data_IF_875240707671
#
_entry.id   IF_875240707671
#
_cell.length_a   1.000
_cell.length_b   1.000
_cell.length_c   1.000
_cell.angle_alpha   90.00
_cell.angle_beta   90.00
_cell.angle_gamma   90.00
#
_symmetry.space_group_name_H-M   'P 1'
#
loop_
_entity.id
_entity.type
_entity.pdbx_description
1 polymer ?
#
# COMPACT_ATOMS: atom_id res chain seq x y z
N UNK A 1 -37.53 40.93 -22.51
CA UNK A 1 -37.65 39.92 -21.67
C UNK A 1 -36.31 39.09 -22.22
N UNK A 2 -35.18 39.10 -21.29
CA UNK A 2 -33.58 38.40 -21.84
C UNK A 2 -33.97 37.12 -20.93
N UNK A 3 -33.78 35.96 -22.05
CA UNK A 3 -33.56 34.97 -21.33
C UNK A 3 -32.06 34.63 -21.17
N UNK A 4 -31.78 34.86 -19.61
CA UNK A 4 -30.94 33.88 -19.02
C UNK A 4 -30.33 33.09 -19.34
N UNK A 5 -28.89 33.02 -19.74
CA UNK A 5 -28.47 31.79 -20.40
C UNK A 5 -27.68 31.31 -18.82
N UNK A 6 -28.51 30.25 -18.60
CA UNK A 6 -27.63 29.34 -17.01
C UNK A 6 -26.08 29.14 -17.80
N UNK A 7 -24.87 29.32 -17.26
CA UNK A 7 -24.03 28.22 -17.37
C UNK A 7 -23.90 27.08 -16.81
N UNK A 8 -23.56 26.30 -17.62
CA UNK A 8 -23.59 24.79 -16.91
C UNK A 8 -22.25 24.59 -16.17
N UNK A 9 -22.43 23.90 -14.99
CA UNK A 9 -21.54 23.80 -14.63
C UNK A 9 -20.15 22.59 -14.95
N UNK A 10 -19.28 23.26 -15.46
CA UNK A 10 -17.94 22.68 -15.46
C UNK A 10 -17.12 21.70 -14.99
N UNK A 11 -17.02 20.05 -15.61
CA UNK A 11 -16.96 19.29 -14.26
C UNK A 11 -15.83 19.31 -14.09
N UNK A 12 -15.64 19.35 -12.49
CA UNK A 12 -14.74 19.44 -11.86
C UNK A 12 -13.86 18.25 -11.72
N UNK A 13 -13.10 18.14 -12.52
CA UNK A 13 -11.87 17.02 -12.78
C UNK A 13 -11.18 16.74 -11.18
N UNK A 14 -11.39 16.49 -10.36
CA UNK A 14 -10.92 15.58 -9.36
C UNK A 14 -9.88 14.90 -10.11
N UNK A 15 -8.91 14.80 -10.21
CA UNK A 15 -7.84 13.85 -10.16
C UNK A 15 -7.84 12.85 -9.32
N UNK A 16 -8.51 11.59 -8.88
CA UNK A 16 -8.45 10.70 -8.02
C UNK A 16 -7.01 10.20 -8.62
N UNK A 17 -6.82 10.10 -7.64
CA UNK A 17 -5.25 9.39 -7.39
C UNK A 17 -5.58 8.11 -7.87
N UNK A 18 -5.16 7.63 -8.44
CA UNK A 18 -5.30 5.80 -8.85
C UNK A 18 -5.00 5.22 -7.38
N UNK A 19 -5.94 4.75 -6.57
CA UNK A 19 -5.54 4.15 -5.77
C UNK A 19 -5.46 2.75 -5.91
N UNK A 20 -4.30 2.09 -5.39
CA UNK A 20 -3.80 0.56 -5.67
C UNK A 20 -4.60 -0.39 -5.03
N UNK A 21 -5.69 -1.49 -5.84
CA UNK A 21 -5.98 -2.73 -4.81
C UNK A 21 -4.64 -3.39 -4.17
N UNK A 22 -5.09 -4.24 -3.23
CA UNK A 22 -4.35 -5.44 -2.78
C UNK A 22 -3.39 -5.86 -3.77
N UNK A 23 -4.06 -6.25 -5.03
CA UNK A 23 -3.38 -7.08 -5.88
C UNK A 23 -2.59 -6.30 -6.72
N UNK A 24 -2.96 -5.16 -7.02
CA UNK A 24 -2.13 -4.24 -7.94
C UNK A 24 -0.61 -3.87 -6.91
N UNK A 25 -0.57 -3.36 -6.42
CA UNK A 25 0.21 -3.40 -5.28
C UNK A 25 1.06 -4.45 -5.59
N UNK A 26 0.98 -5.79 -5.21
CA UNK A 26 1.69 -6.90 -5.00
C UNK A 26 2.30 -7.26 -6.28
N UNK A 27 1.14 -7.39 -7.43
CA UNK A 27 2.19 -6.96 -8.76
C UNK A 27 3.11 -6.27 -9.01
N UNK A 28 3.05 -4.82 -8.65
CA UNK A 28 3.98 -4.01 -8.27
C UNK A 28 5.48 -4.16 -7.86
N UNK A 29 4.95 -4.89 -6.66
CA UNK A 29 6.44 -5.44 -5.99
C UNK A 29 7.08 -6.31 -6.78
N UNK A 30 6.19 -7.13 -6.66
CA UNK A 30 6.46 -8.46 -7.64
C UNK A 30 7.27 -7.86 -8.89
N UNK A 31 6.93 -7.15 -9.86
CA UNK A 31 7.63 -6.61 -10.82
C UNK A 31 9.01 -5.58 -10.06
N UNK A 32 9.11 -5.05 -9.46
CA UNK A 32 10.24 -4.22 -8.35
C UNK A 32 11.43 -5.17 -8.07
N UNK A 33 11.12 -6.52 -7.73
CA UNK A 33 11.67 -7.58 -7.11
C UNK A 33 12.48 -8.55 -8.18
N UNK A 34 11.82 -8.27 -9.25
CA UNK A 34 12.63 -8.98 -10.47
C UNK A 34 13.13 -7.83 -11.14
N UNK A 35 13.09 -6.66 -11.48
CA UNK A 35 13.62 -5.58 -12.47
C UNK A 35 15.01 -5.45 -11.57
N UNK A 36 14.75 -4.85 -10.24
CA UNK A 36 15.27 -4.56 -9.34
C UNK A 36 16.32 -3.53 -9.76
N UNK A 37 15.04 -1.94 -9.38
CA UNK A 37 15.26 -0.94 -9.80
C UNK A 37 16.02 0.00 -9.08
N UNK A 38 17.20 0.93 -9.11
CA UNK A 38 17.94 2.11 -8.47
C UNK A 38 16.90 2.49 -7.16
N UNK A 39 17.33 2.65 -6.05
CA UNK A 39 16.66 3.49 -5.10
C UNK A 39 15.26 2.62 -4.73
N UNK A 40 14.58 2.08 -4.74
CA UNK A 40 13.65 0.81 -4.67
C UNK A 40 13.57 0.08 -3.26
N UNK A 41 13.22 1.29 -1.95
CA UNK A 41 13.13 0.40 -0.57
C UNK A 41 12.71 -1.08 -0.68
N UNK A 42 11.79 -1.36 -1.68
CA UNK A 42 11.41 -3.00 -1.86
C UNK A 42 12.70 -3.77 -2.16
N UNK A 43 13.24 -3.33 -3.07
CA UNK A 43 14.37 -3.80 -3.16
C UNK A 43 15.92 -3.98 -1.90
N UNK A 44 15.65 -2.73 -1.40
CA UNK A 44 16.35 -2.96 -0.41
C UNK A 44 15.86 -3.14 1.06
N UNK A 45 14.81 -3.39 1.20
CA UNK A 45 14.33 -4.76 2.03
C UNK A 45 14.89 -5.91 2.01
N UNK A 46 14.05 -6.38 0.43
CA UNK A 46 14.19 -7.63 0.41
C UNK A 46 15.78 -8.11 0.47
N UNK A 47 16.82 -7.34 0.08
CA UNK A 47 18.30 -7.00 -0.10
C UNK A 47 19.11 -7.42 1.35
N UNK A 48 17.56 -6.31 2.62
CA UNK A 48 18.10 -6.67 4.19
C UNK A 48 17.82 -8.09 4.78
N UNK A 49 17.25 -8.83 3.94
CA UNK A 49 16.89 -10.09 4.74
C UNK A 49 15.25 -10.36 5.43
N UNK A 50 15.07 -11.67 5.34
CA UNK A 50 13.73 -11.54 6.09
C UNK A 50 13.60 -11.33 7.87
N UNK A 51 14.73 -11.17 8.63
CA UNK A 51 14.98 -11.02 9.94
C UNK A 51 14.39 -9.38 9.93
N UNK A 52 15.51 -8.53 9.37
CA UNK A 52 14.58 -7.09 8.59
C UNK A 52 13.76 -6.71 8.60
N UNK A 53 12.78 -7.58 7.88
CA UNK A 53 11.35 -7.54 7.05
C UNK A 53 10.49 -7.74 8.24
N UNK A 54 11.16 -8.64 9.40
CA UNK A 54 9.93 -9.10 9.94
C UNK A 54 10.24 -8.07 11.36
N UNK A 55 11.26 -8.25 11.72
CA UNK A 55 11.16 -6.30 12.82
C UNK A 55 10.03 -5.43 12.01
N UNK A 56 10.27 -5.04 10.89
CA UNK A 56 9.56 -3.71 10.62
C UNK A 56 8.05 -4.39 10.90
N UNK A 57 7.52 -5.49 9.97
CA UNK A 57 6.23 -6.32 10.88
C UNK A 57 6.06 -5.74 12.18
N UNK A 58 6.45 -6.21 13.15
CA UNK A 58 6.38 -6.09 14.35
C UNK A 58 6.19 -4.78 14.50
N UNK A 59 7.07 -3.73 14.28
CA UNK A 59 7.16 -2.43 14.69
C UNK A 59 5.77 -1.56 14.01
N UNK A 60 5.17 -1.66 12.42
CA UNK A 60 4.05 -1.45 11.95
C UNK A 60 3.09 -2.10 13.18
N UNK A 61 2.86 -3.14 13.34
CA UNK A 61 1.64 -4.14 14.19
C UNK A 61 1.35 -3.47 15.14
N UNK A 62 2.72 -3.14 15.81
CA UNK A 62 2.52 -2.06 17.01
C UNK A 62 1.88 -0.98 17.07
N UNK A 63 2.41 -0.01 15.85
CA UNK A 63 2.09 1.57 15.39
C UNK A 63 0.43 1.49 15.48
N UNK A 64 -0.05 0.23 14.27
CA UNK A 64 -1.38 0.41 13.79
C UNK A 64 -2.19 -0.25 15.00
N UNK A 65 -2.09 -1.03 16.17
CA UNK A 65 -2.40 -0.57 17.59
C UNK A 65 -2.73 0.36 18.59
N UNK A 66 -1.71 0.83 18.54
CA UNK A 66 -1.38 2.54 18.72
C UNK A 66 -2.03 3.34 18.06
N UNK A 67 -2.19 3.35 17.20
CA UNK A 67 -2.89 4.81 16.01
C UNK A 67 -4.61 4.32 16.32
N UNK A 68 -4.93 3.04 16.39
CA UNK A 68 -6.14 2.92 15.99
C UNK A 68 -6.89 3.09 17.79
N UNK A 69 -6.04 3.14 18.67
CA UNK A 69 -6.60 3.40 19.92
C UNK A 69 -6.73 4.66 20.56
N UNK A 70 -5.42 5.34 19.58
CA UNK A 70 -5.28 7.10 20.01
C UNK A 70 -4.75 8.08 18.99
N UNK A 71 -5.16 7.67 17.85
CA UNK A 71 -4.89 8.85 16.43
C UNK A 71 -5.35 8.70 15.73
N UNK A 72 -5.87 9.72 14.93
CA UNK A 72 -6.88 9.59 13.55
C UNK A 72 -7.34 8.51 12.80
N UNK A 73 -8.29 8.43 12.43
CA UNK A 73 -8.64 7.44 11.24
C UNK A 73 -7.95 7.37 10.23
N UNK A 74 -7.11 8.87 9.97
CA UNK A 74 -6.31 9.04 8.65
C UNK A 74 -4.80 8.20 8.89
N UNK A 75 -4.45 8.61 10.03
CA UNK A 75 -2.90 7.87 10.56
C UNK A 75 -3.50 6.36 10.91
N UNK A 76 -4.63 5.91 11.44
CA UNK A 76 -4.34 4.38 11.41
C UNK A 76 -4.55 3.95 10.52
N UNK A 77 -5.30 4.75 9.05
CA UNK A 77 -5.01 4.18 7.59
C UNK A 77 -3.60 4.00 7.63
N UNK A 78 -2.69 5.05 7.51
CA UNK A 78 -1.81 5.39 7.09
C UNK A 78 -0.78 4.00 7.62
N UNK A 79 -0.76 3.49 8.61
CA UNK A 79 -0.17 2.29 9.48
C UNK A 79 -0.85 1.40 9.14
N UNK A 80 -1.89 1.08 8.59
CA UNK A 80 -2.62 -0.37 7.97
C UNK A 80 -1.81 -0.33 6.73
N UNK A 81 -1.56 0.53 5.72
CA UNK A 81 -1.02 0.95 4.57
C UNK A 81 0.26 -0.09 5.11
N UNK A 82 1.21 0.34 5.36
CA UNK A 82 2.56 0.14 5.81
C UNK A 82 2.81 -1.41 6.40
N UNK A 83 1.97 -1.76 7.12
CA UNK A 83 1.76 -3.06 7.94
C UNK A 83 1.51 -3.76 6.34
N UNK A 84 0.47 -3.93 5.48
CA UNK A 84 0.14 -4.47 4.52
C UNK A 84 1.40 -4.23 3.49
N UNK A 85 1.96 -3.15 3.22
CA UNK A 85 2.78 -3.35 2.44
C UNK A 85 4.18 -4.43 2.75
N UNK A 86 4.77 -3.92 4.06
CA UNK A 86 5.46 -5.04 4.22
C UNK A 86 5.12 -6.57 4.57
N UNK A 87 3.82 -7.13 4.46
CA UNK A 87 3.09 -8.58 4.39
C UNK A 87 3.92 -8.90 3.41
N UNK A 88 3.44 -7.94 2.30
CA UNK A 88 3.36 -8.30 0.94
C UNK A 88 5.04 -8.46 0.56
N UNK A 89 5.94 -8.00 1.20
CA UNK A 89 7.75 -7.85 1.08
C UNK A 89 7.71 -8.84 1.32
N UNK A 90 7.44 -9.41 2.88
CA UNK A 90 7.72 -11.10 3.26
C UNK A 90 7.14 -11.74 2.28
N UNK A 91 6.17 -11.97 1.89
CA UNK A 91 5.56 -12.94 0.72
C UNK A 91 6.78 -13.16 -0.21
N UNK A 92 7.14 -11.97 -0.67
CA UNK A 92 8.06 -12.05 -1.90
C UNK A 92 9.29 -12.68 -1.64
N UNK A 93 10.17 -12.08 -0.33
CA UNK A 93 11.11 -12.72 0.52
C UNK A 93 10.88 -14.28 0.82
N UNK A 94 9.90 -14.80 0.97
CA UNK A 94 9.49 -16.13 0.63
C UNK A 94 8.92 -17.21 -0.30
N UNK A 95 8.38 -16.52 -1.21
CA UNK A 95 8.49 -17.26 -2.36
C UNK A 95 6.88 -17.21 -2.60
N UNK A 96 6.26 -16.55 -1.70
CA UNK A 96 4.18 -16.89 -1.70
C UNK A 96 3.47 -15.96 -2.47
N UNK A 97 2.83 -16.31 -3.12
CA UNK A 97 1.98 -15.86 -4.22
C UNK A 97 0.70 -15.51 -3.04
N UNK A 98 0.10 -14.54 -4.02
CA UNK A 98 -1.39 -14.09 -3.42
C UNK A 98 -2.44 -15.47 -3.11
N UNK A 99 -2.08 -16.44 -3.97
CA UNK A 99 -3.27 -17.80 -4.00
C UNK A 99 -2.56 -18.60 -2.54
N UNK A 100 -1.42 -18.58 -2.53
CA UNK A 100 -0.86 -19.35 -1.26
C UNK A 100 -1.82 -18.80 -0.07
N UNK A 101 -1.99 -17.06 -0.02
CA UNK A 101 -2.50 -16.38 1.23
C UNK A 101 -4.04 -16.77 1.20
N UNK A 102 -4.69 -16.17 0.26
CA UNK A 102 -6.22 -16.03 0.18
C UNK A 102 -6.65 -17.40 0.07
N UNK A 103 -6.13 -18.87 -0.18
CA UNK A 103 -6.52 -20.01 0.34
C UNK A 103 -6.99 -20.35 1.93
N UNK A 104 -6.53 -19.13 2.36
CA UNK A 104 -6.30 -19.90 4.02
C UNK A 104 -7.75 -18.10 4.78
N UNK A 105 -8.44 -17.70 3.57
CA UNK A 105 -9.45 -16.26 3.43
C UNK A 105 -10.74 -17.45 4.03
#
# INVERSE_FOLDING_TARGET
MGRSQLAEPTPSHCYAVPVKSFDELFAELSAKAISRPEGSDTVARLDAGIHSIGKKIVEEAAEVWMAAEHESDAECAEEISQLLYHLQVLMLAKGLTLEDVYTHL
#
